data_IF_026068972320
#
_entry.id   IF_026068972320
#
_cell.length_a   1.000
_cell.length_b   1.000
_cell.length_c   1.000
_cell.angle_alpha   90.00
_cell.angle_beta   90.00
_cell.angle_gamma   90.00
#
_symmetry.space_group_name_H-M   'P 1'
#
loop_
_entity.id
_entity.type
_entity.pdbx_description
1 polymer ?
#
# COMPACT_ATOMS: atom_id res chain seq x y z
N UNK A 1 61.15 -31.64 -5.12
CA UNK A 1 59.77 -32.49 -4.48
C UNK A 1 58.19 -32.14 -4.00
N UNK A 2 57.31 -32.99 -4.27
CA UNK A 2 56.18 -32.14 -4.14
C UNK A 2 55.65 -32.93 -3.29
N UNK A 3 54.54 -32.12 -2.43
CA UNK A 3 53.60 -32.60 -1.32
C UNK A 3 53.10 -32.18 -0.23
N UNK A 4 52.13 -30.59 -0.70
CA UNK A 4 51.07 -30.72 0.49
C UNK A 4 49.45 -31.06 -0.53
N UNK A 5 48.79 -32.08 -0.07
CA UNK A 5 47.55 -32.37 -0.17
C UNK A 5 46.65 -31.31 -0.07
N UNK A 6 45.84 -30.70 -0.89
CA UNK A 6 44.70 -30.35 -1.64
C UNK A 6 43.16 -31.16 -0.57
N UNK A 7 43.36 -30.95 0.60
CA UNK A 7 42.46 -31.04 1.19
C UNK A 7 40.99 -30.01 0.85
N UNK A 8 40.00 -31.71 -0.08
CA UNK A 8 38.41 -31.14 -0.76
C UNK A 8 38.15 -31.24 0.32
N UNK A 9 37.15 -29.62 0.92
CA UNK A 9 36.28 -29.47 1.25
C UNK A 9 34.93 -29.37 0.24
N UNK A 10 33.96 -30.54 1.29
CA UNK A 10 32.70 -31.09 0.33
C UNK A 10 31.66 -30.20 -0.16
N UNK A 11 31.22 -29.59 -1.04
CA UNK A 11 30.86 -29.16 -1.30
C UNK A 11 29.14 -28.76 -0.61
N UNK A 12 28.55 -28.25 -0.34
CA UNK A 12 27.44 -28.35 0.55
C UNK A 12 26.35 -27.55 -0.30
N UNK A 13 25.38 -28.83 -0.81
CA UNK A 13 24.46 -28.17 -1.78
C UNK A 13 23.48 -26.70 -0.81
N UNK A 14 23.18 -26.28 -1.93
CA UNK A 14 21.95 -24.86 -2.06
C UNK A 14 21.81 -25.21 -3.13
N UNK A 15 20.53 -25.40 -3.85
CA UNK A 15 19.94 -26.22 -5.01
C UNK A 15 19.70 -24.43 -5.60
N UNK A 16 20.24 -24.45 -6.79
CA UNK A 16 19.71 -23.45 -7.58
C UNK A 16 18.14 -23.88 -8.21
N UNK A 17 16.72 -23.23 -7.34
CA UNK A 17 15.78 -23.27 -7.34
C UNK A 17 15.39 -21.72 -8.19
N UNK A 18 15.90 -21.03 -9.18
CA UNK A 18 15.56 -20.15 -10.42
C UNK A 18 14.37 -21.00 -11.04
N UNK A 19 13.18 -20.52 -10.40
CA UNK A 19 11.84 -21.54 -11.25
C UNK A 19 11.23 -20.42 -12.24
N UNK A 20 11.45 -20.20 -13.51
CA UNK A 20 11.02 -19.20 -14.29
C UNK A 20 9.58 -19.11 -14.38
N UNK A 21 8.88 -18.50 -13.87
CA UNK A 21 7.33 -18.36 -14.28
C UNK A 21 6.79 -18.91 -15.62
N UNK A 22 6.26 -20.15 -15.86
CA UNK A 22 5.46 -20.47 -17.16
C UNK A 22 4.39 -19.46 -17.63
N UNK A 23 4.64 -19.33 -19.08
CA UNK A 23 3.87 -18.60 -19.43
C UNK A 23 2.37 -18.92 -19.75
N UNK A 24 1.26 -18.19 -19.87
CA UNK A 24 0.09 -18.46 -20.85
C UNK A 24 -1.24 -18.76 -19.82
N UNK A 25 -1.66 -17.91 -19.41
CA UNK A 25 -3.43 -18.04 -20.12
C UNK A 25 -4.26 -16.89 -20.56
N UNK A 26 -4.18 -16.82 -21.92
CA UNK A 26 -4.98 -15.98 -22.59
C UNK A 26 -6.72 -15.77 -22.35
N UNK A 27 -7.48 -14.82 -21.86
CA UNK A 27 -8.78 -14.17 -22.12
C UNK A 27 -9.74 -14.95 -21.65
N UNK A 28 -11.35 -14.74 -21.91
CA UNK A 28 -11.69 -12.71 -21.49
C UNK A 28 -12.86 -12.88 -20.58
N UNK A 29 -13.01 -11.64 -19.91
CA UNK A 29 -14.36 -11.14 -20.17
C UNK A 29 -14.71 -10.25 -19.32
N UNK A 30 -14.81 -8.95 -20.04
CA UNK A 30 -15.64 -7.63 -19.67
C UNK A 30 -16.48 -7.72 -18.10
N UNK A 31 -15.91 -7.07 -17.36
CA UNK A 31 -16.25 -6.77 -15.93
C UNK A 31 -15.84 -4.86 -15.75
N UNK A 32 -17.22 -4.46 -16.41
CA UNK A 32 -17.71 -2.62 -15.94
C UNK A 32 -16.15 -1.83 -15.59
N UNK A 33 -15.71 -1.38 -16.46
CA UNK A 33 -14.89 0.25 -16.32
C UNK A 33 -15.92 0.94 -16.38
N UNK A 34 -16.10 0.64 -15.18
CA UNK A 34 -16.52 2.12 -14.08
C UNK A 34 -15.06 3.02 -14.10
N UNK A 35 -15.02 3.94 -14.26
CA UNK A 35 -14.47 5.05 -14.21
C UNK A 35 -13.07 5.09 -13.04
N UNK A 36 -12.78 3.95 -12.38
CA UNK A 36 -12.05 4.25 -11.24
C UNK A 36 -10.38 4.20 -11.55
N UNK A 37 -9.96 5.28 -12.06
CA UNK A 37 -8.97 5.55 -12.16
C UNK A 37 -7.80 4.42 -10.76
N UNK A 38 -7.13 3.72 -10.91
CA UNK A 38 -6.27 3.13 -10.03
C UNK A 38 -5.52 4.59 -9.14
N UNK A 39 -5.93 4.92 -7.86
CA UNK A 39 -5.24 5.64 -7.11
C UNK A 39 -3.98 4.90 -7.02
N UNK A 40 -3.00 5.74 -7.75
CA UNK A 40 -1.64 5.18 -7.37
C UNK A 40 -1.25 4.84 -6.06
N UNK A 41 -1.01 3.49 -5.87
CA UNK A 41 -0.98 3.04 -4.30
C UNK A 41 0.45 3.36 -3.85
N UNK A 42 0.53 4.57 -3.71
CA UNK A 42 1.84 4.62 -2.68
C UNK A 42 1.87 4.04 -1.35
N UNK A 43 3.18 3.84 -0.37
CA UNK A 43 2.70 3.54 0.67
C UNK A 43 2.17 3.78 1.36
N UNK A 44 1.56 2.97 2.53
CA UNK A 44 0.61 3.11 3.33
C UNK A 44 0.02 4.17 4.24
N UNK A 45 0.93 5.19 4.22
CA UNK A 45 0.93 6.06 5.33
C UNK A 45 0.31 7.64 4.53
N UNK A 46 0.17 7.00 3.10
CA UNK A 46 0.08 8.26 2.03
C UNK A 46 -1.47 7.93 1.36
N UNK A 47 -1.39 6.67 0.82
CA UNK A 47 -2.96 5.96 0.34
C UNK A 47 -2.78 4.87 0.18
N UNK A 48 -4.15 4.44 0.85
CA UNK A 48 -4.07 2.61 1.27
C UNK A 48 -5.44 2.44 -0.06
N UNK A 49 -5.82 1.49 -1.07
CA UNK A 49 -7.25 2.02 -1.83
C UNK A 49 -7.83 0.96 -0.88
N UNK A 50 -7.98 0.38 0.25
CA UNK A 50 -8.90 0.01 1.37
C UNK A 50 -9.63 1.60 1.80
N UNK A 51 -8.62 2.14 2.33
CA UNK A 51 -8.74 3.43 3.16
C UNK A 51 -10.47 4.31 2.18
N UNK A 52 -9.01 4.42 0.77
CA UNK A 52 -10.12 5.09 -0.21
C UNK A 52 -11.49 4.47 -0.50
N UNK A 53 -11.73 3.54 -0.54
CA UNK A 53 -13.06 3.00 -0.16
C UNK A 53 -13.92 3.34 0.97
N UNK A 54 -13.55 3.35 1.84
CA UNK A 54 -14.23 3.69 3.29
C UNK A 54 -14.30 5.41 3.00
N UNK A 55 -13.22 6.15 2.81
CA UNK A 55 -13.31 7.56 2.34
C UNK A 55 -14.84 7.77 1.52
N UNK A 56 -14.98 7.27 0.24
CA UNK A 56 -15.55 7.29 -0.53
C UNK A 56 -16.92 7.16 -0.17
N UNK A 57 -17.24 6.37 0.63
CA UNK A 57 -18.44 5.63 1.41
C UNK A 57 -18.70 6.81 1.91
N UNK A 58 -18.35 6.88 3.34
CA UNK A 58 -18.17 7.91 4.14
C UNK A 58 -18.87 9.72 3.12
N UNK A 59 -18.02 10.20 2.51
CA UNK A 59 -18.39 11.64 2.13
C UNK A 59 -19.81 10.92 0.88
N UNK A 60 -19.91 9.84 0.62
CA UNK A 60 -21.16 9.63 0.08
C UNK A 60 -22.61 10.11 0.82
N UNK A 61 -21.94 8.93 1.98
CA UNK A 61 -23.37 9.24 3.48
C UNK A 61 -23.19 10.38 4.03
N UNK A 62 -22.35 11.14 4.12
CA UNK A 62 -22.32 12.53 5.26
C UNK A 62 -23.03 13.80 3.99
N UNK A 63 -22.76 13.42 2.67
CA UNK A 63 -22.58 14.55 1.30
C UNK A 63 -22.34 14.80 1.45
N UNK A 64 -20.40 15.28 1.87
CA UNK A 64 -19.17 15.71 1.72
C UNK A 64 -18.48 15.68 0.37
N UNK A 65 -17.50 16.81 0.01
CA UNK A 65 -17.12 16.76 -1.21
C UNK A 65 -16.10 15.63 -0.72
N UNK A 66 -15.57 15.42 0.44
CA UNK A 66 -14.25 14.33 0.47
C UNK A 66 -14.43 14.04 1.78
N UNK A 67 -14.00 13.10 2.28
CA UNK A 67 -13.66 12.13 3.89
C UNK A 67 -11.83 12.14 3.95
N UNK A 68 -11.76 12.02 5.13
CA UNK A 68 -10.51 11.40 5.46
C UNK A 68 -10.37 10.31 6.29
N UNK A 69 -9.63 8.95 6.38
CA UNK A 69 -9.74 8.26 7.71
C UNK A 69 -8.55 8.22 8.08
N UNK A 70 -8.62 8.26 9.64
CA UNK A 70 -7.57 8.55 10.56
C UNK A 70 -7.31 7.14 11.82
N UNK A 71 -5.98 6.94 12.27
CA UNK A 71 -6.03 6.25 13.18
C UNK A 71 -7.04 5.86 14.41
N UNK A 72 -7.81 7.35 14.80
CA UNK A 72 -8.45 7.41 16.13
C UNK A 72 -9.31 8.66 15.63
N UNK A 73 -10.57 9.00 16.19
CA UNK A 73 -11.19 9.88 16.67
C UNK A 73 -10.67 10.81 17.09
N UNK A 74 -9.65 10.93 18.28
CA UNK A 74 -8.73 12.14 18.67
C UNK A 74 -8.33 13.01 17.76
N UNK A 75 -7.50 11.93 16.98
CA UNK A 75 -6.28 12.34 15.37
C UNK A 75 -7.90 13.00 15.01
N UNK A 76 -8.79 12.66 14.43
CA UNK A 76 -9.44 13.46 13.12
C UNK A 76 -9.94 14.59 13.93
N UNK A 77 -10.07 14.87 15.39
CA UNK A 77 -10.44 15.99 15.82
C UNK A 77 -8.95 16.79 16.21
N UNK A 78 -8.23 16.68 16.43
CA UNK A 78 -6.98 17.48 16.28
C UNK A 78 -6.53 17.64 15.09
N UNK A 79 -6.81 17.22 13.79
CA UNK A 79 -6.43 16.98 12.29
C UNK A 79 -7.43 18.12 11.98
N UNK A 80 -8.45 18.20 12.18
CA UNK A 80 -9.39 19.16 11.70
C UNK A 80 -9.31 20.87 12.45
N UNK A 81 -8.84 20.28 13.83
CA UNK A 81 -8.63 22.06 14.40
C UNK A 81 -7.36 22.39 13.64
N UNK A 82 -6.08 21.65 13.64
CA UNK A 82 -4.70 22.59 12.89
C UNK A 82 -4.99 22.24 11.57
N UNK A 83 -5.80 22.31 10.73
CA UNK A 83 -6.17 22.44 9.45
C UNK A 83 -7.05 24.01 9.23
N UNK A 84 -7.77 24.13 10.18
CA UNK A 84 -8.51 25.68 10.45
C UNK A 84 -8.10 26.80 11.15
N UNK A 85 -6.84 25.89 12.18
CA UNK A 85 -7.26 27.46 13.29
C UNK A 85 -5.71 27.42 13.01
N UNK A 86 -5.33 29.23 13.26
CA UNK A 86 -3.81 29.35 12.75
C UNK A 86 -3.81 30.27 14.74
N UNK A 87 -2.17 30.78 14.62
CA UNK A 87 -2.10 30.93 16.10
C UNK A 87 -2.40 32.28 16.43
N UNK A 88 -3.55 32.74 17.92
CA UNK A 88 -4.48 33.58 18.31
C UNK A 88 -5.60 33.53 18.14
N UNK A 89 -6.06 32.21 17.40
CA UNK A 89 -7.06 32.05 17.20
C UNK A 89 -8.73 31.50 17.90
N UNK A 90 -9.59 31.61 18.50
CA UNK A 90 -10.25 31.44 19.20
C UNK A 90 -11.41 30.46 19.05
N UNK A 91 -11.41 29.62 19.28
CA UNK A 91 -12.35 28.41 19.11
C UNK A 91 -13.57 28.04 20.55
N UNK A 92 -14.91 27.92 19.89
CA UNK A 92 -15.74 27.57 20.76
C UNK A 92 -16.62 26.58 20.83
#
# INVERSE_FOLDING_TARGET
MPGRCRIRRPEHGRSPSTRPPRSSSRAPTGRRTGSRSPKAATPTRITNPTQAVAEERIAALEGGTAALLLASGQAAATYAILNIAGAGDHIV
#
